data_IF_014922884127
#
_entry.id   IF_014922884127
#
_cell.length_a   1.000
_cell.length_b   1.000
_cell.length_c   1.000
_cell.angle_alpha   90.00
_cell.angle_beta   90.00
_cell.angle_gamma   90.00
#
_symmetry.space_group_name_H-M   'P 1'
#
loop_
_entity.id
_entity.type
_entity.pdbx_description
1 polymer ?
#
# COMPACT_ATOMS: atom_id res chain seq x y z
N UNK A 1 -9.19 -3.78 -27.87
CA UNK A 1 -9.30 -3.14 -26.66
C UNK A 1 -7.91 -2.82 -26.00
N UNK A 2 -7.62 -2.00 -25.46
CA UNK A 2 -6.56 -1.36 -24.51
C UNK A 2 -6.88 -2.22 -23.48
N UNK A 3 -5.93 -2.90 -22.96
CA UNK A 3 -5.95 -3.62 -21.34
C UNK A 3 -5.78 -2.36 -20.83
N UNK A 4 -7.25 -1.46 -19.93
CA UNK A 4 -6.92 -0.55 -18.32
C UNK A 4 -5.32 -0.52 -17.99
N UNK A 5 -4.25 -0.49 -18.09
CA UNK A 5 -2.93 -0.78 -17.55
C UNK A 5 -3.52 -0.12 -16.43
N UNK A 6 -3.70 -1.20 -15.17
CA UNK A 6 -3.50 0.17 -13.70
C UNK A 6 -2.22 0.98 -13.48
N UNK A 7 -3.00 2.22 -13.80
CA UNK A 7 -2.22 3.34 -13.52
C UNK A 7 -2.02 3.28 -12.01
N UNK A 8 -1.11 3.52 -11.11
CA UNK A 8 -0.64 3.62 -10.41
C UNK A 8 -0.45 5.39 -9.78
N UNK A 9 -0.99 6.13 -9.50
CA UNK A 9 -0.89 7.37 -8.62
C UNK A 9 0.36 7.67 -7.60
N UNK A 10 0.79 8.37 -7.56
CA UNK A 10 0.94 9.13 -6.30
C UNK A 10 0.46 10.00 -5.21
N UNK A 11 0.43 10.07 -4.05
CA UNK A 11 -0.14 11.27 -3.73
C UNK A 11 0.36 12.63 -4.01
N UNK A 12 -0.55 13.62 -3.12
CA UNK A 12 0.26 15.13 -3.49
C UNK A 12 1.26 14.98 -2.24
N UNK A 13 1.40 14.22 -1.17
CA UNK A 13 2.12 14.30 -0.12
C UNK A 13 3.98 13.70 -0.30
N UNK A 14 4.86 14.41 -0.26
CA UNK A 14 6.31 13.78 -0.09
C UNK A 14 5.92 12.28 0.28
N UNK A 15 5.51 12.01 1.08
CA UNK A 15 5.17 10.18 1.77
C UNK A 15 4.79 9.58 1.09
N UNK A 16 3.97 10.08 0.26
CA UNK A 16 2.54 9.43 -0.66
C UNK A 16 3.21 9.23 -1.88
N UNK A 17 4.10 9.89 -2.52
CA UNK A 17 5.20 9.66 -4.15
C UNK A 17 5.77 8.51 -4.29
N UNK A 18 5.50 8.10 -5.45
CA UNK A 18 5.65 6.64 -5.57
C UNK A 18 7.23 6.69 -5.56
N UNK A 19 7.77 5.89 -5.05
CA UNK A 19 9.33 5.34 -4.55
C UNK A 19 9.98 6.08 -3.37
N UNK A 20 8.61 6.57 -2.90
CA UNK A 20 9.66 7.37 -1.07
C UNK A 20 9.66 5.91 -0.66
N UNK A 21 11.01 5.55 0.17
CA UNK A 21 11.04 4.79 1.39
C UNK A 21 11.02 5.08 2.43
N UNK A 22 10.68 4.95 3.27
CA UNK A 22 10.53 4.92 4.54
C UNK A 22 11.51 4.68 5.79
N UNK A 23 12.33 5.17 6.79
CA UNK A 23 13.25 4.71 7.29
C UNK A 23 13.71 2.99 7.63
N UNK A 24 12.34 2.34 7.37
CA UNK A 24 12.38 1.53 8.14
C UNK A 24 12.23 0.28 6.86
N UNK A 25 12.64 1.08 5.99
CA UNK A 25 12.76 0.28 4.19
C UNK A 25 11.79 -0.36 3.68
N UNK A 26 10.39 0.53 3.71
CA UNK A 26 9.27 0.50 3.09
C UNK A 26 9.13 1.09 1.77
N UNK A 27 8.78 0.84 0.80
CA UNK A 27 8.94 1.45 -0.38
C UNK A 27 7.05 1.61 -1.09
N UNK A 28 6.47 2.96 -0.99
CA UNK A 28 5.55 3.06 -1.63
C UNK A 28 5.54 2.83 -3.18
N UNK A 29 4.69 2.25 -3.58
CA UNK A 29 4.20 1.70 -4.73
C UNK A 29 3.19 2.55 -5.42
N UNK A 30 2.64 3.36 -4.82
CA UNK A 30 1.20 4.13 -5.47
C UNK A 30 0.36 3.72 -4.37
N UNK A 31 -0.76 4.32 -5.12
CA UNK A 31 -2.40 3.94 -5.00
C UNK A 31 -2.64 3.84 -6.19
N UNK A 32 -3.92 3.12 -6.23
CA UNK A 32 -5.26 2.81 -7.43
C UNK A 32 -6.64 3.81 -7.17
N UNK A 33 -6.35 5.02 -6.62
CA UNK A 33 -7.49 6.08 -5.76
C UNK A 33 -8.62 5.32 -5.27
N UNK A 34 -7.84 4.15 -4.65
CA UNK A 34 -9.52 3.26 -3.50
C UNK A 34 -9.59 4.01 -2.65
N UNK A 35 -10.45 4.28 -2.03
CA UNK A 35 -10.63 5.06 -0.51
C UNK A 35 -10.36 3.88 0.37
N UNK A 36 -9.42 4.56 1.17
CA UNK A 36 -9.35 4.18 2.65
C UNK A 36 -10.58 3.48 3.56
N UNK A 37 -10.07 3.69 4.94
CA UNK A 37 -10.71 3.10 6.29
C UNK A 37 -11.15 4.12 6.81
N UNK A 38 -9.99 5.21 6.98
CA UNK A 38 -9.87 6.32 7.49
C UNK A 38 -10.24 7.09 6.65
N UNK A 39 -10.96 8.62 7.52
CA UNK A 39 -11.21 9.91 6.23
C UNK A 39 -10.69 10.30 5.15
N UNK A 40 -10.99 9.97 4.16
CA UNK A 40 -10.56 10.29 2.82
C UNK A 40 -9.45 10.33 2.62
N UNK A 41 -8.59 9.09 3.19
CA UNK A 41 -7.06 9.01 2.84
C UNK A 41 -7.23 7.67 1.80
N UNK A 42 -6.39 7.48 1.00
CA UNK A 42 -6.27 6.38 0.15
C UNK A 42 -5.05 5.46 0.54
N UNK A 43 -5.54 4.00 -0.07
CA UNK A 43 -4.91 2.79 0.70
C UNK A 43 -4.09 2.88 -0.40
N UNK A 44 -2.40 3.29 -0.47
CA UNK A 44 -1.45 2.98 -1.05
C UNK A 44 -0.55 1.13 -0.82
N UNK A 45 -0.32 0.81 -1.78
CA UNK A 45 0.80 -0.27 -1.73
C UNK A 45 1.85 -0.33 -1.52
N UNK A 46 2.40 -0.70 -0.28
CA UNK A 46 3.56 -0.93 0.07
C UNK A 46 4.54 -1.74 0.09
N UNK A 47 5.48 -1.98 -0.54
CA UNK A 47 6.33 -3.53 -0.41
C UNK A 47 7.91 -2.84 0.96
N UNK A 48 7.73 -4.25 1.26
CA UNK A 48 9.12 -3.87 1.99
C UNK A 48 10.17 -4.45 1.20
N UNK A 49 11.51 -3.88 1.67
CA UNK A 49 12.71 -4.14 0.48
C UNK A 49 13.69 -5.40 1.33
N UNK A 50 13.59 -5.21 2.94
CA UNK A 50 14.12 -6.65 3.41
C UNK A 50 13.78 -7.98 2.83
N UNK A 51 12.02 -8.37 3.09
CA UNK A 51 11.57 -9.20 2.76
C UNK A 51 11.12 -9.67 1.57
N UNK A 52 10.48 -8.41 0.63
CA UNK A 52 9.45 -8.53 -0.54
C UNK A 52 8.42 -9.06 -0.36
N UNK A 53 7.74 -8.48 1.18
CA UNK A 53 6.30 -8.73 1.65
C UNK A 53 5.68 -7.34 1.06
N UNK A 54 4.61 -7.30 0.14
CA UNK A 54 3.50 -6.35 0.05
C UNK A 54 2.45 -6.02 0.87
N UNK A 55 1.84 -5.05 0.92
CA UNK A 55 0.66 -4.43 1.74
C UNK A 55 -0.25 -3.19 1.46
N UNK A 56 -0.85 -2.99 1.99
CA UNK A 56 -1.61 -1.98 2.19
C UNK A 56 -1.03 -1.19 3.05
N UNK A 57 -1.18 0.38 3.30
CA UNK A 57 -1.19 0.95 3.94
C UNK A 57 -1.77 2.65 3.75
N UNK A 58 -2.26 3.37 4.87
CA UNK A 58 -2.76 4.45 4.71
C UNK A 58 -1.77 5.46 4.44
N UNK A 59 -2.38 6.49 3.52
CA UNK A 59 -0.87 7.47 3.27
C UNK A 59 -0.73 7.96 4.49
N UNK A 60 -1.20 8.25 5.57
CA UNK A 60 -1.02 8.85 6.76
C UNK A 60 0.19 8.38 7.48
N UNK A 61 0.30 6.76 7.56
CA UNK A 61 1.02 5.96 8.09
C UNK A 61 2.70 5.60 7.83
N UNK A 62 2.66 5.62 6.41
CA UNK A 62 3.70 5.84 5.37
C UNK A 62 4.84 5.89 5.89
N UNK A 63 5.08 7.17 6.22
CA UNK A 63 6.39 7.66 7.00
C UNK A 63 7.17 6.99 7.62
N UNK A 64 6.21 5.91 8.90
CA UNK A 64 6.83 5.20 10.04
C UNK A 64 6.19 3.88 10.00
N UNK A 65 5.41 2.94 8.84
CA UNK A 65 4.96 2.53 8.88
C UNK A 65 6.43 1.20 9.18
N UNK A 66 6.23 -0.43 9.50
CA UNK A 66 6.48 -1.12 9.64
C UNK A 66 6.38 -2.68 8.41
N UNK A 67 6.94 -3.19 8.07
CA UNK A 67 6.73 -4.38 7.91
C UNK A 67 6.43 -5.21 8.55
N UNK A 68 4.64 -5.88 8.19
CA UNK A 68 3.57 -7.07 9.17
C UNK A 68 4.52 -8.17 9.36
N UNK A 69 5.24 -8.67 8.15
CA UNK A 69 5.79 -9.99 8.31
C UNK A 69 7.00 -10.14 8.75
N UNK A 70 8.25 -9.46 8.61
CA UNK A 70 9.41 -9.61 8.95
C UNK A 70 9.63 -8.21 10.06
N UNK A 71 8.89 -6.97 10.26
CA UNK A 71 9.84 -6.19 11.11
C UNK A 71 8.64 -6.20 12.69
N UNK A 72 7.54 -6.78 12.26
CA UNK A 72 6.43 -7.11 13.86
C UNK A 72 5.64 -6.00 13.32
N UNK A 73 5.15 -5.22 12.16
CA UNK A 73 4.63 -4.19 11.98
C UNK A 73 2.39 -4.14 12.17
N UNK A 74 1.95 -3.97 12.30
CA UNK A 74 0.61 -3.57 12.25
C UNK A 74 0.33 -4.49 10.59
N UNK A 75 -0.76 -5.02 10.08
CA UNK A 75 -1.55 -5.15 9.35
C UNK A 75 -2.26 -4.66 8.39
N UNK A 76 -1.79 -4.08 7.65
CA UNK A 76 -2.58 -2.80 7.07
C UNK A 76 -3.79 -3.08 6.15
N UNK A 77 -4.56 -2.17 5.94
CA UNK A 77 -5.74 -2.70 4.66
C UNK A 77 -5.35 -3.73 3.70
N UNK A 78 -6.36 -4.19 3.37
CA UNK A 78 -5.94 -5.14 1.92
C UNK A 78 -5.62 -4.50 1.10
N UNK A 79 -5.05 -4.52 0.13
CA UNK A 79 -4.46 -3.71 -1.34
C UNK A 79 -4.62 -5.32 -2.38
N UNK A 80 -5.63 -4.98 -2.98
CA UNK A 80 -5.61 -5.84 -4.30
C UNK A 80 -6.20 -4.90 -5.63
N UNK A 81 -5.77 -5.42 -6.70
CA UNK A 81 -6.04 -4.99 -7.78
C UNK A 81 -6.98 -5.09 -8.64
N UNK A 82 -8.30 -5.35 -8.06
CA UNK A 82 -9.44 -6.47 -8.56
C UNK A 82 -10.44 -6.89 -7.72
N UNK A 83 -11.04 -6.13 -7.24
CA UNK A 83 -12.56 -6.53 -6.47
C UNK A 83 -12.38 -6.35 -4.84
N UNK A 84 -13.58 -5.74 -4.61
CA UNK A 84 -14.07 -5.85 -3.24
C UNK A 84 -14.46 -7.24 -3.28
N UNK A 85 -14.06 -7.91 -2.32
CA UNK A 85 -14.52 -9.48 -1.66
C UNK A 85 -14.23 -10.01 -0.33
N UNK A 86 -15.17 -10.18 0.93
CA UNK A 86 -14.39 -10.34 1.89
C UNK A 86 -13.56 -11.74 1.74
N UNK A 87 -12.96 -11.99 3.37
CA UNK A 87 -11.88 -12.65 4.04
C UNK A 87 -12.19 -13.98 3.39
N UNK A 88 -10.67 -15.00 3.11
CA UNK A 88 -11.09 -16.44 3.07
C UNK A 88 -10.00 -16.30 1.11
N UNK A 89 -9.47 -16.43 1.20
CA UNK A 89 -8.13 -17.34 0.49
C UNK A 89 -7.06 -17.53 1.34
N UNK A 90 -6.83 -18.77 2.19
CA UNK A 90 -5.47 -19.69 1.85
C UNK A 90 -5.44 -20.71 1.06
N UNK A 91 -4.51 -21.54 0.60
CA UNK A 91 -4.89 -22.16 -0.41
C UNK A 91 -5.51 -23.61 -0.06
#
# INVERSE_FOLDING_TARGET
MNPARLEWNGGDGATTAIGYVNPNGQRCCGTLGMPGIDHEQYVYKVECLACGYTFGADGSDIHERKCPECQGGAAGPRWSPGHCLPQGARP
#
